data_IF_919973638662
#
_entry.id   IF_919973638662
#
_cell.length_a   1.000
_cell.length_b   1.000
_cell.length_c   1.000
_cell.angle_alpha   90.00
_cell.angle_beta   90.00
_cell.angle_gamma   90.00
#
_symmetry.space_group_name_H-M   'P 1'
#
loop_
_entity.id
_entity.type
_entity.pdbx_description
1 polymer ?
#
# COMPACT_ATOMS: atom_id res chain seq x y z
N UNK A 1 5.99 5.61 -21.45
CA UNK A 1 4.91 5.00 -20.85
C UNK A 1 5.45 4.68 -19.22
N UNK A 2 5.20 5.58 -18.37
CA UNK A 2 5.56 4.80 -17.15
C UNK A 2 5.07 5.86 -15.98
N UNK A 3 3.56 6.19 -16.38
CA UNK A 3 2.95 7.11 -15.47
C UNK A 3 1.77 6.53 -14.84
N UNK A 4 1.47 5.12 -15.15
CA UNK A 4 0.24 4.47 -15.04
C UNK A 4 0.77 4.08 -12.84
N UNK A 5 1.56 3.44 -12.63
CA UNK A 5 1.98 3.43 -11.40
C UNK A 5 2.75 4.46 -10.53
N UNK A 6 2.92 5.61 -10.81
CA UNK A 6 2.72 6.22 -10.06
C UNK A 6 1.53 7.06 -9.62
N UNK A 7 0.39 7.28 -10.61
CA UNK A 7 -0.97 7.48 -9.94
C UNK A 7 -1.36 7.19 -8.37
N UNK A 8 -0.95 5.28 -8.97
CA UNK A 8 -1.65 4.20 -7.50
C UNK A 8 -1.09 4.60 -6.33
N UNK A 9 0.11 4.98 -6.41
CA UNK A 9 0.81 5.15 -5.07
C UNK A 9 0.33 6.58 -4.34
N UNK A 10 0.35 7.42 -5.45
CA UNK A 10 -0.02 8.75 -4.52
C UNK A 10 -1.68 9.02 -4.31
N UNK A 11 -2.68 7.82 -4.11
CA UNK A 11 -3.87 7.95 -3.54
C UNK A 11 -3.81 6.97 -2.36
N UNK A 12 -4.09 7.33 -1.06
CA UNK A 12 -4.16 6.86 0.26
C UNK A 12 -2.68 6.90 0.82
N UNK A 13 -1.99 8.01 1.37
CA UNK A 13 -0.32 7.47 1.89
C UNK A 13 -0.88 6.86 3.24
N UNK A 14 -2.03 6.16 3.57
CA UNK A 14 -1.64 5.98 4.85
C UNK A 14 -1.47 4.22 4.63
N UNK A 15 -1.95 3.88 3.50
CA UNK A 15 -2.16 2.75 2.69
C UNK A 15 -0.89 2.09 1.91
N UNK A 16 0.13 1.56 2.56
CA UNK A 16 1.77 1.06 1.54
C UNK A 16 1.45 -0.78 1.25
N UNK A 17 1.34 -0.49 -0.10
CA UNK A 17 1.78 -2.13 -0.26
C UNK A 17 3.28 -2.93 -0.49
N UNK A 18 3.81 -3.82 0.79
CA UNK A 18 4.46 -3.93 0.83
C UNK A 18 5.27 -5.92 -0.09
N UNK A 19 4.23 -6.45 0.16
CA UNK A 19 3.98 -7.57 -1.04
C UNK A 19 2.98 -7.74 -1.72
N UNK A 20 2.46 -8.44 -2.37
CA UNK A 20 1.06 -8.79 -3.12
C UNK A 20 0.58 -8.94 -1.92
N UNK A 21 -1.27 -8.80 -1.45
CA UNK A 21 -1.67 -9.43 -0.39
C UNK A 21 -1.20 -9.20 0.99
N UNK A 22 -0.12 -8.16 0.66
CA UNK A 22 0.11 -7.70 2.17
C UNK A 22 0.59 -5.74 2.12
N UNK A 23 -0.11 -5.49 3.10
CA UNK A 23 -0.42 -4.05 3.02
C UNK A 23 0.03 -3.10 4.06
N UNK A 24 0.62 -2.32 4.48
CA UNK A 24 0.65 -1.83 5.97
C UNK A 24 -0.13 -0.70 5.62
N UNK A 25 -1.02 -0.56 6.93
CA UNK A 25 -1.83 0.78 7.03
C UNK A 25 -0.92 1.49 8.16
N UNK A 26 -1.38 2.82 8.53
CA UNK A 26 -0.84 3.79 9.46
C UNK A 26 -1.99 4.03 10.05
N UNK A 27 -2.08 3.91 11.04
CA UNK A 27 -2.78 4.63 12.03
C UNK A 27 -2.92 4.92 13.09
N UNK A 28 -3.53 6.24 13.85
CA UNK A 28 -3.82 7.35 14.68
C UNK A 28 -4.86 6.88 15.67
N UNK A 29 -4.26 5.56 16.60
CA UNK A 29 -5.37 5.00 17.75
C UNK A 29 -5.84 6.57 18.78
N UNK A 30 -7.29 6.53 18.57
CA UNK A 30 -7.62 7.11 19.86
C UNK A 30 -8.74 6.14 21.07
N UNK A 31 -8.18 5.68 21.60
CA UNK A 31 -8.34 4.63 22.80
C UNK A 31 -9.73 5.53 23.85
N UNK A 32 -10.19 4.66 24.78
CA UNK A 32 -11.28 5.32 25.72
C UNK A 32 -12.51 5.82 25.10
N UNK A 33 -12.52 5.65 23.57
CA UNK A 33 -13.97 5.65 22.53
C UNK A 33 -15.58 5.23 23.30
N UNK A 34 -16.30 5.64 22.68
CA UNK A 34 -17.75 5.12 23.04
C UNK A 34 -17.87 4.01 22.12
N UNK A 35 -17.62 3.69 21.18
CA UNK A 35 -17.16 2.87 20.20
C UNK A 35 -16.23 3.00 19.02
N UNK A 36 -15.79 1.83 18.57
CA UNK A 36 -14.59 1.29 17.79
C UNK A 36 -15.21 1.65 16.43
N UNK A 37 -14.59 2.76 16.11
CA UNK A 37 -14.92 3.34 14.54
C UNK A 37 -13.66 4.41 14.14
N UNK A 38 -14.01 5.20 12.91
CA UNK A 38 -13.13 5.54 11.97
C UNK A 38 -13.92 7.22 12.55
N UNK A 39 -12.71 8.16 13.25
CA UNK A 39 -12.95 9.33 14.01
C UNK A 39 -13.54 10.49 12.92
N UNK A 40 -12.57 10.09 11.43
CA UNK A 40 -13.14 10.64 10.15
C UNK A 40 -13.02 10.07 8.76
N UNK A 41 -14.21 10.78 7.87
CA UNK A 41 -13.97 9.75 6.75
C UNK A 41 -12.55 9.67 6.10
N UNK A 42 -12.14 8.56 5.81
CA UNK A 42 -10.82 8.34 4.83
C UNK A 42 -10.81 8.89 3.85
N UNK A 43 -9.96 9.67 3.42
CA UNK A 43 -9.86 10.65 1.85
C UNK A 43 -7.92 10.58 1.50
N UNK A 44 -8.45 10.37 0.34
CA UNK A 44 -6.42 9.73 -0.62
C UNK A 44 -5.95 10.51 -0.33
N UNK A 45 -5.95 12.40 0.65
CA UNK A 45 -5.12 12.72 1.26
C UNK A 45 -4.58 12.28 2.40
N UNK A 46 -4.90 11.34 2.94
CA UNK A 46 -4.32 11.56 4.72
C UNK A 46 -3.73 10.70 4.76
N UNK A 47 -2.56 10.46 5.10
CA UNK A 47 -1.48 10.01 5.78
C UNK A 47 -1.34 8.96 6.46
N UNK A 48 -2.64 9.16 7.62
CA UNK A 48 -2.64 8.24 8.86
C UNK A 48 -4.37 7.89 8.68
N UNK A 49 -4.71 6.81 9.19
CA UNK A 49 -5.78 6.76 9.58
C UNK A 49 -6.39 7.18 11.32
N UNK A 50 -7.38 8.25 11.20
CA UNK A 50 -7.79 8.47 12.73
C UNK A 50 -8.86 7.13 13.05
N UNK A 51 -8.07 6.97 14.01
CA UNK A 51 -9.40 5.44 14.81
C UNK A 51 -9.82 5.68 16.01
N UNK A 52 -10.92 5.97 16.61
CA UNK A 52 -11.40 5.52 17.67
C UNK A 52 -11.89 4.59 18.21
N UNK A 53 -11.20 3.72 19.69
CA UNK A 53 -11.44 2.60 19.83
C UNK A 53 -11.65 2.36 21.21
N UNK A 54 -12.86 1.48 21.35
CA UNK A 54 -13.89 1.06 22.44
C UNK A 54 -13.11 0.38 23.84
N UNK A 55 -12.06 0.91 24.02
CA UNK A 55 -11.54 0.11 24.59
C UNK A 55 -10.24 1.05 25.35
N UNK A 56 -10.12 1.14 26.75
CA UNK A 56 -8.94 1.90 27.39
C UNK A 56 -8.02 1.42 27.30
N UNK A 57 -6.75 2.40 27.33
CA UNK A 57 -5.43 2.79 27.13
C UNK A 57 -4.52 2.33 28.29
N UNK A 58 -4.77 0.69 28.86
CA UNK A 58 -4.28 -0.24 29.50
C UNK A 58 -3.17 -1.05 28.25
N UNK A 59 -2.53 -2.03 29.05
CA UNK A 59 -1.40 -2.82 28.61
C UNK A 59 -2.36 -3.68 27.31
N UNK A 60 -2.29 -3.78 26.41
CA UNK A 60 -2.98 -4.77 25.17
C UNK A 60 -4.34 -4.65 25.09
N UNK A 61 -4.98 -3.97 25.77
CA UNK A 61 -6.25 -4.04 25.48
C UNK A 61 -6.92 -2.98 24.02
N UNK A 62 -6.21 -1.92 24.52
CA UNK A 62 -6.90 -1.10 22.77
C UNK A 62 -6.00 -1.82 21.42
N UNK A 63 -4.99 -2.01 21.41
CA UNK A 63 -4.24 -2.76 20.43
C UNK A 63 -5.45 -4.02 20.02
N UNK A 64 -5.50 -5.12 21.17
CA UNK A 64 -6.32 -6.18 20.49
C UNK A 64 -7.73 -5.62 19.78
N UNK A 65 -8.21 -4.37 20.65
CA UNK A 65 -9.60 -4.04 19.92
C UNK A 65 -9.68 -3.27 18.49
N UNK A 66 -8.42 -2.83 18.50
CA UNK A 66 -8.04 -1.80 17.09
C UNK A 66 -7.81 -3.07 16.19
N UNK A 67 -7.03 -4.33 16.60
CA UNK A 67 -7.06 -5.48 15.57
C UNK A 67 -8.11 -6.28 15.38
N UNK A 68 -8.71 -6.57 16.50
CA UNK A 68 -10.43 -6.85 15.96
C UNK A 68 -11.50 -6.44 15.04
N UNK A 69 -11.47 -5.42 15.38
CA UNK A 69 -12.42 -3.65 14.93
C UNK A 69 -11.66 -3.70 13.45
N UNK A 70 -10.44 -3.85 13.18
CA UNK A 70 -10.02 -4.17 11.72
C UNK A 70 -10.41 -5.11 11.23
N UNK A 71 -10.05 -6.06 11.27
CA UNK A 71 -10.31 -7.57 10.66
C UNK A 71 -11.39 -7.50 10.74
N UNK A 72 -12.43 -7.42 11.74
CA UNK A 72 -14.25 -7.33 11.38
C UNK A 72 -14.59 -6.14 10.00
N UNK A 73 -14.14 -5.18 10.32
CA UNK A 73 -14.51 -4.48 9.26
C UNK A 73 -13.99 -4.48 8.03
N UNK A 74 -12.86 -5.58 7.87
CA UNK A 74 -12.03 -5.50 6.29
C UNK A 74 -12.85 -6.81 5.63
N UNK A 75 -13.05 -7.45 6.70
CA UNK A 75 -14.12 -8.64 5.70
C UNK A 75 -15.11 -8.53 5.84
N UNK A 76 -15.93 -7.75 6.62
CA UNK A 76 -17.23 -7.30 5.96
C UNK A 76 -17.40 -6.26 5.02
N UNK A 77 -16.54 -5.65 4.53
CA UNK A 77 -16.12 -4.77 3.51
C UNK A 77 -16.07 -5.40 2.30
N UNK A 78 -14.62 -6.43 2.35
CA UNK A 78 -14.50 -6.92 1.07
C UNK A 78 -16.00 -8.11 1.24
N UNK A 79 -16.63 -8.83 1.91
CA UNK A 79 -17.56 -9.80 1.56
C UNK A 79 -18.60 -9.27 0.65
N UNK A 80 -18.98 -7.50 1.35
CA UNK A 80 -19.77 -6.80 0.20
C UNK A 80 -19.38 -6.39 -0.58
N UNK A 81 -17.84 -5.83 -1.08
CA UNK A 81 -17.46 -5.63 -2.03
C UNK A 81 -17.31 -7.11 -3.47
N UNK A 82 -17.41 -8.07 -3.07
CA UNK A 82 -17.33 -9.54 -3.49
C UNK A 82 -18.79 -9.99 -4.02
N UNK A 83 -19.66 -9.40 -3.40
CA UNK A 83 -21.03 -9.57 -3.04
C UNK A 83 -21.90 -8.90 -4.98
N UNK A 84 -21.65 -7.30 -4.58
CA UNK A 84 -21.90 -6.46 -5.73
C UNK A 84 -20.29 -5.41 -5.65
N UNK A 85 -19.57 -5.61 -6.61
CA UNK A 85 -18.44 -4.85 -7.17
C UNK A 85 -18.63 -3.85 -7.49
N UNK A 86 -19.43 -3.51 -8.73
CA UNK A 86 -19.84 -2.69 -9.24
C UNK A 86 -20.44 -1.44 -7.94
N UNK A 87 -21.42 -1.85 -7.50
CA UNK A 87 -22.37 -1.16 -7.01
C UNK A 87 -21.31 -0.52 -5.61
N UNK A 88 -20.32 -1.39 -5.16
CA UNK A 88 -19.69 -1.27 -4.13
C UNK A 88 -18.71 0.24 -4.00
N UNK A 89 -17.89 -0.05 -5.66
CA UNK A 89 -17.13 0.91 -5.47
C UNK A 89 -17.89 2.41 -6.15
N UNK A 90 -18.96 2.30 -6.60
CA UNK A 90 -19.32 3.09 -6.88
C UNK A 90 -19.40 4.91 -6.82
N UNK A 91 -19.33 5.12 -5.11
CA UNK A 91 -18.91 6.31 -4.48
C UNK A 91 -17.77 6.30 -3.91
N UNK A 92 -16.55 5.30 -4.05
CA UNK A 92 -15.36 5.40 -3.90
C UNK A 92 -14.42 6.39 -4.70
N UNK A 93 -13.38 6.72 -4.41
CA UNK A 93 -12.09 7.13 -5.36
C UNK A 93 -11.23 6.37 -6.02
N UNK A 94 -11.57 4.80 -5.50
CA UNK A 94 -11.67 3.78 -6.46
C UNK A 94 -11.90 3.93 -7.76
N UNK A 95 -13.18 4.05 -7.87
CA UNK A 95 -14.25 4.01 -8.90
C UNK A 95 -13.47 5.15 -9.99
N UNK A 96 -13.00 6.69 -9.60
CA UNK A 96 -12.20 7.30 -10.30
C UNK A 96 -11.07 6.90 -10.49
N UNK A 97 -10.22 6.28 -9.96
CA UNK A 97 -8.82 5.53 -10.66
C UNK A 97 -9.25 4.57 -12.01
N UNK A 98 -10.03 3.99 -11.63
CA UNK A 98 -10.41 2.66 -12.30
C UNK A 98 -10.84 3.50 -13.86
N UNK A 99 -12.17 4.75 -13.91
CA UNK A 99 -12.43 5.03 -14.97
C UNK A 99 -11.13 6.03 -15.70
N UNK A 100 -10.22 6.43 -15.14
CA UNK A 100 -9.07 6.76 -15.60
C UNK A 100 -8.12 5.82 -16.29
N UNK A 101 -7.88 4.65 -15.56
CA UNK A 101 -7.09 3.45 -15.93
C UNK A 101 -7.84 3.16 -17.62
N UNK A 102 -9.11 3.57 -17.19
CA UNK A 102 -9.73 2.45 -18.95
C UNK A 102 -9.99 4.19 -19.84
N UNK A 103 -9.87 4.85 -19.16
CA UNK A 103 -9.55 6.03 -20.20
C UNK A 103 -8.37 6.59 -20.70
N UNK A 104 -6.91 6.04 -20.19
CA UNK A 104 -5.86 5.95 -20.54
C UNK A 104 -5.59 4.59 -21.63
N UNK A 105 -6.34 3.79 -21.15
CA UNK A 105 -6.24 2.35 -21.99
C UNK A 105 -7.20 2.51 -23.28
N UNK A 106 -7.91 2.65 -23.61
CA UNK A 106 -8.66 2.97 -24.73
C UNK A 106 -7.55 2.89 -25.86
N UNK A 107 -8.16 2.24 -26.92
CA UNK A 107 -6.79 2.34 -28.29
C UNK A 107 -7.37 3.59 -28.79
N UNK A 108 -6.18 4.44 -28.85
CA UNK A 108 -6.12 5.48 -29.66
C UNK A 108 -7.31 5.67 -30.71
N UNK A 109 -8.48 5.65 -31.33
CA UNK A 109 -8.51 5.67 -32.35
C UNK A 109 -8.20 6.42 -33.34
N UNK A 110 -6.93 6.27 -34.12
CA UNK A 110 -6.84 7.42 -34.72
C UNK A 110 -7.09 8.79 -35.76
N UNK A 111 -7.26 9.77 -35.08
CA UNK A 111 -7.59 11.36 -36.27
C UNK A 111 -6.41 10.91 -37.15
N UNK A 112 -6.36 10.65 -38.44
CA UNK A 112 -5.54 10.89 -39.28
C UNK A 112 -5.57 12.15 -39.73
N UNK A 113 -4.92 13.17 -40.04
CA UNK A 113 -5.24 14.26 -40.72
C UNK A 113 -4.18 15.14 -40.81
N UNK A 114 -3.32 14.62 -42.06
CA UNK A 114 -2.19 15.56 -42.77
C UNK A 114 -1.83 16.96 -42.56
N UNK A 115 -1.07 17.67 -42.47
CA UNK A 115 -0.18 18.71 -43.04
C UNK A 115 0.78 19.68 -41.79
N UNK A 116 1.89 19.20 -42.30
CA UNK A 116 2.67 19.79 -43.04
C UNK A 116 3.21 21.36 -42.05
N UNK A 117 4.65 21.63 -42.37
CA UNK A 117 5.37 23.14 -42.41
C UNK A 117 6.52 22.98 -41.55
N UNK A 118 8.02 23.06 -42.13
CA UNK A 118 8.77 24.60 -41.72
C UNK A 118 9.61 24.47 -40.33
N UNK A 119 11.32 24.07 -41.68
CA UNK A 119 12.30 24.87 -41.51
C UNK A 119 13.13 25.18 -40.06
N UNK A 120 14.17 25.17 -40.18
CA UNK A 120 15.51 25.98 -39.73
C UNK A 120 15.49 26.45 -37.96
N UNK A 121 16.53 26.42 -37.26
CA UNK A 121 18.04 26.22 -37.73
C UNK A 121 18.65 26.65 -36.27
N UNK A 122 19.92 25.92 -36.58
CA UNK A 122 21.54 26.00 -35.80
C UNK A 122 21.29 26.66 -34.54
N UNK A 123 21.82 25.88 -33.63
CA UNK A 123 22.45 26.73 -32.53
C UNK A 123 23.86 25.95 -31.45
N UNK A 124 25.13 26.09 -31.32
CA UNK A 124 26.45 25.57 -31.07
C UNK A 124 26.78 25.73 -29.79
N UNK A 125 28.14 24.72 -29.31
CA UNK A 125 28.32 24.41 -28.32
C UNK A 125 28.64 23.19 -27.35
N UNK A 126 28.96 22.18 -27.51
CA UNK A 126 30.48 22.06 -26.91
C UNK A 126 30.90 22.57 -25.93
N UNK A 127 31.19 21.58 -24.89
CA UNK A 127 32.57 21.96 -24.44
C UNK A 127 32.84 20.17 -23.34
N UNK A 128 33.76 19.36 -23.51
CA UNK A 128 33.99 18.33 -22.57
C UNK A 128 35.06 18.47 -21.61
N UNK A 129 34.82 18.11 -20.13
CA UNK A 129 36.13 17.61 -19.79
C UNK A 129 35.60 16.59 -18.27
N UNK A 130 36.45 15.43 -18.81
CA UNK A 130 36.39 14.19 -18.20
C UNK A 130 38.03 14.51 -17.12
N UNK A 131 37.89 14.51 -16.07
CA UNK A 131 38.44 14.00 -15.16
C UNK A 131 38.60 12.67 -14.22
N UNK A 132 39.90 11.85 -14.46
CA UNK A 132 39.50 10.40 -13.62
C UNK A 132 40.26 10.47 -12.39
N UNK A 133 40.73 9.45 -11.72
CA UNK A 133 41.45 8.76 -10.60
C UNK A 133 40.79 8.72 -9.59
N UNK A 134 40.90 8.26 -8.62
CA UNK A 134 41.18 6.72 -8.51
C UNK A 134 41.00 5.99 -7.48
N UNK A 135 40.90 4.31 -7.23
CA UNK A 135 41.53 3.23 -6.34
C UNK A 135 41.45 3.52 -5.16
N UNK A 136 41.14 2.81 -4.13
CA UNK A 136 41.44 1.40 -4.21
C UNK A 136 41.11 0.99 -2.95
N UNK A 137 41.14 -0.13 -2.49
CA UNK A 137 41.21 -1.75 -1.69
C UNK A 137 41.16 -1.08 0.23
N UNK A 138 39.87 -1.79 0.92
CA UNK A 138 40.11 -3.55 1.19
C UNK A 138 40.78 -3.36 2.20
N UNK A 139 40.58 -3.77 3.96
CA UNK A 139 40.53 -4.29 4.86
C UNK A 139 39.30 -4.71 5.58
N UNK A 140 38.80 -5.97 5.97
CA UNK A 140 39.31 -7.48 5.95
C UNK A 140 39.33 -7.57 7.58
N UNK A 141 38.96 -8.75 7.77
CA UNK A 141 39.12 -9.43 9.14
C UNK A 141 37.63 -9.35 10.49
N UNK A 142 36.50 -10.08 10.65
CA UNK A 142 36.98 -11.78 10.83
C UNK A 142 37.05 -12.40 12.15
N UNK A 143 36.55 -12.19 13.13
CA UNK A 143 36.62 -13.38 14.03
C UNK A 143 35.81 -14.51 14.23
N UNK A 144 35.71 -15.87 14.42
CA UNK A 144 34.77 -16.90 14.52
C UNK A 144 34.10 -17.20 16.16
N UNK A 145 33.40 -17.41 15.82
CA UNK A 145 33.25 -18.71 17.21
C UNK A 145 31.25 -19.08 16.99
N UNK A 146 30.61 -20.49 16.73
CA UNK A 146 31.27 -21.78 16.75
C UNK A 146 30.30 -22.30 17.72
N UNK A 147 29.29 -23.73 17.06
CA UNK A 147 28.23 -24.45 18.05
C UNK A 147 27.13 -23.93 18.36
N UNK A 148 26.23 -25.08 18.15
CA UNK A 148 25.83 -26.51 17.48
C UNK A 148 24.86 -26.23 17.16
N UNK A 149 24.37 -27.80 17.05
CA UNK A 149 23.51 -28.24 15.81
C UNK A 149 21.87 -28.22 16.51
N UNK A 150 20.69 -28.40 15.59
CA UNK A 150 19.98 -29.33 14.92
C UNK A 150 18.74 -28.88 14.26
N UNK A 151 18.70 -30.12 12.86
CA UNK A 151 18.09 -29.87 11.72
C UNK A 151 17.21 -31.03 12.48
N UNK A 152 15.57 -30.98 12.13
CA UNK A 152 15.22 -31.18 10.73
C UNK A 152 13.76 -30.17 10.78
N UNK A 153 13.40 -30.95 9.57
CA UNK A 153 11.88 -30.26 9.11
C UNK A 153 11.37 -29.15 7.73
N UNK A 154 11.05 -30.06 6.65
CA UNK A 154 10.57 -28.93 5.47
C UNK A 154 10.01 -27.79 5.30
N UNK A 155 10.52 -26.90 4.51
CA UNK A 155 9.46 -26.75 3.68
C UNK A 155 10.45 -26.30 2.62
N UNK A 156 10.57 -26.90 1.70
CA UNK A 156 10.89 -26.31 -0.09
C UNK A 156 10.25 -25.23 -0.13
N UNK A 157 10.52 -24.04 -0.38
CA UNK A 157 9.79 -22.44 -0.53
C UNK A 157 9.88 -22.29 -2.26
N UNK A 158 9.60 -22.63 -3.02
CA UNK A 158 9.35 -22.65 -4.55
C UNK A 158 9.24 -21.08 -4.74
N UNK A 159 10.13 -20.36 -5.67
CA UNK A 159 9.94 -19.13 -5.93
C UNK A 159 8.69 -18.44 -6.24
N UNK A 160 8.17 -17.86 -5.65
CA UNK A 160 7.26 -16.72 -6.43
C UNK A 160 6.40 -17.23 -7.57
N UNK A 161 5.26 -17.88 -7.34
CA UNK A 161 4.43 -17.46 -7.75
C UNK A 161 3.96 -16.53 -6.74
N UNK A 162 3.10 -15.17 -7.06
CA UNK A 162 2.89 -13.90 -6.64
C UNK A 162 1.13 -14.44 -6.07
N UNK A 163 0.52 -15.80 -5.32
CA UNK A 163 -0.67 -15.74 -4.77
C UNK A 163 -0.74 -14.70 -4.35
N UNK A 164 -2.25 -14.35 -4.38
CA UNK A 164 -2.95 -13.46 -3.02
C UNK A 164 -3.17 -14.61 -2.13
N UNK A 165 -2.96 -14.03 -0.88
CA UNK A 165 -3.37 -14.88 0.64
C UNK A 165 -5.13 -15.38 0.45
N UNK A 166 -5.33 -16.34 0.98
CA UNK A 166 -6.61 -16.48 1.00
C UNK A 166 -7.47 -16.57 2.02
N UNK A 167 -7.03 -15.25 2.82
CA UNK A 167 -7.56 -14.91 3.95
C UNK A 167 -7.30 -13.38 3.99
N UNK A 168 -7.84 -13.04 5.54
CA UNK A 168 -7.83 -11.51 5.67
C UNK A 168 -7.07 -11.74 7.18
N UNK A 169 -6.16 -11.01 7.57
CA UNK A 169 -5.35 -11.20 8.89
C UNK A 169 -5.02 -10.00 9.07
N UNK A 170 -4.95 -9.52 10.10
CA UNK A 170 -4.49 -7.99 10.64
C UNK A 170 -4.01 -7.87 12.11
N UNK A 171 -2.64 -7.80 11.79
CA UNK A 171 -1.65 -8.08 12.55
C UNK A 171 -0.55 -6.41 13.55
N UNK A 172 -0.51 -6.31 14.64
CA UNK A 172 0.24 -4.66 14.79
C UNK A 172 2.01 -5.35 14.28
N UNK A 173 2.25 -4.29 13.68
CA UNK A 173 4.02 -4.28 13.40
C UNK A 173 4.81 -3.33 14.48
N UNK A 174 4.08 -2.75 14.62
CA UNK A 174 4.54 -1.36 15.18
C UNK A 174 4.06 -0.59 15.95
N UNK A 175 4.20 0.14 16.96
CA UNK A 175 3.77 1.03 18.02
C UNK A 175 2.48 0.54 19.04
N UNK A 176 2.97 -0.82 19.89
CA UNK A 176 2.49 -1.34 20.78
C UNK A 176 1.79 -0.74 22.20
N UNK A 177 3.26 0.39 22.81
CA UNK A 177 2.64 0.97 23.09
C UNK A 177 1.92 3.03 23.12
N UNK A 178 2.14 3.02 21.55
CA UNK A 178 1.91 4.20 20.91
C UNK A 178 0.70 5.00 20.13
N UNK A 179 0.07 5.54 20.26
CA UNK A 179 -1.21 5.67 19.38
C UNK A 179 -0.82 5.77 17.81
N UNK A 180 0.25 6.30 17.45
CA UNK A 180 0.67 6.17 16.39
C UNK A 180 1.00 4.79 15.94
N UNK A 181 0.40 3.89 15.27
CA UNK A 181 0.51 2.45 14.93
C UNK A 181 0.54 1.92 13.61
N UNK A 182 1.48 0.85 13.30
CA UNK A 182 1.76 0.50 12.15
C UNK A 182 0.90 -1.04 11.83
N UNK A 183 0.05 -1.17 10.62
CA UNK A 183 -0.48 -2.36 11.01
C UNK A 183 0.07 -3.04 9.77
N UNK A 184 -0.06 -4.51 9.62
CA UNK A 184 -0.26 -5.29 8.29
C UNK A 184 -1.72 -5.87 8.15
N UNK A 185 -1.68 -5.73 6.85
CA UNK A 185 -3.11 -5.95 6.43
C UNK A 185 -2.82 -7.08 5.20
N UNK A 186 -3.07 -8.76 5.85
CA UNK A 186 -2.78 -9.80 4.82
C UNK A 186 -4.51 -9.29 4.00
N UNK A 187 -4.33 -9.17 2.81
CA UNK A 187 -5.16 -8.80 2.30
C UNK A 187 -5.56 -9.96 0.81
N UNK A 188 -6.72 -10.96 0.55
CA UNK A 188 -7.28 -11.48 -0.63
C UNK A 188 -7.38 -10.85 -2.05
N UNK A 189 -7.09 -9.63 -2.22
CA UNK A 189 -7.05 -8.45 -3.20
C UNK A 189 -6.05 -7.81 -3.03
N UNK A 190 -6.45 -6.80 -4.04
CA UNK A 190 -5.46 -5.52 -4.62
C UNK A 190 -5.32 -4.28 -3.75
N UNK A 191 -4.32 -3.56 -3.40
CA UNK A 191 -4.35 -2.51 -2.74
C UNK A 191 -5.59 -1.39 -2.52
N UNK A 192 -5.54 -1.65 -3.57
CA UNK A 192 -6.76 -0.93 -4.15
C UNK A 192 -8.35 -0.68 -4.43
N UNK A 193 -8.72 -2.23 -3.98
CA UNK A 193 -9.76 -2.48 -3.18
C UNK A 193 -10.05 -2.28 -1.82
N UNK A 194 -8.54 -2.61 -0.94
CA UNK A 194 -8.49 -2.19 0.26
C UNK A 194 -9.16 -0.98 0.64
N UNK A 195 -7.88 -0.21 0.03
CA UNK A 195 -8.84 1.14 -0.17
C UNK A 195 -9.95 1.93 -0.62
N UNK A 196 -11.07 0.94 -1.40
CA UNK A 196 -12.18 1.17 -1.22
C UNK A 196 -13.31 0.70 -0.62
N UNK A 197 -12.64 -0.41 0.28
CA UNK A 197 -13.33 -1.05 1.12
C UNK A 197 -13.00 0.27 2.61
N UNK A 198 -11.79 0.01 2.77
CA UNK A 198 -11.39 1.29 3.86
C UNK A 198 -12.10 2.49 4.39
N UNK A 199 -12.22 3.48 2.43
CA UNK A 199 -12.75 4.49 2.68
C UNK A 199 -14.06 4.68 2.71
N UNK A 200 -15.24 3.34 2.49
CA UNK A 200 -16.49 3.26 2.23
C UNK A 200 -16.81 3.29 3.75
N UNK A 201 -16.46 1.74 4.85
CA UNK A 201 -16.69 1.87 6.09
C UNK A 201 -15.50 3.15 6.44
N UNK A 202 -15.13 3.68 6.67
CA UNK A 202 -14.94 4.94 7.19
C UNK A 202 -15.97 5.76 7.13
N UNK A 203 -16.99 6.10 6.28
CA UNK A 203 -18.11 6.94 6.01
C UNK A 203 -19.67 6.34 6.71
N UNK A 204 -19.72 5.24 7.07
CA UNK A 204 -20.42 4.44 8.40
C UNK A 204 -20.08 4.77 9.47
#
# INVERSE_FOLDING_TARGET
>A
MHATWACLHRMFPCLAQVQLGKYMLTVHAKPSARASAFAAPLTSALTEADLRIAAPPVEGQANAELLRYLDELIVRGFRAMTADHAEYVKDTSYAKVLAADAAASAPAAEPATSRSGGDKKSGKKGKSKSVALARSASSSRAHNGAGGSQKPGEAHTPLCEAVFPDRIEVSLLRGGASREKTVLVVFPGTRAQLAAVLEKESRE
#
